data_IF_467811202123
#
_entry.id   IF_467811202123
#
_cell.length_a   1.000
_cell.length_b   1.000
_cell.length_c   1.000
_cell.angle_alpha   90.00
_cell.angle_beta   90.00
_cell.angle_gamma   90.00
#
_symmetry.space_group_name_H-M   'P 1'
#
loop_
_entity.id
_entity.type
_entity.pdbx_description
1 polymer ?
#
# COMPACT_ATOMS: atom_id res chain seq x y z
N UNK A 1 2.65 -0.90 -0.96
CA UNK A 1 2.80 -0.39 -0.32
C UNK A 1 1.82 0.05 0.81
N UNK A 2 0.13 -0.07 0.41
CA UNK A 2 -0.74 0.09 0.74
C UNK A 2 -1.04 -1.23 1.83
N UNK A 3 -0.52 -2.76 1.34
CA UNK A 3 -0.75 -3.79 1.76
C UNK A 3 0.09 -3.60 3.27
N UNK A 4 1.07 -2.67 3.77
CA UNK A 4 1.79 -3.04 4.53
C UNK A 4 0.80 -2.09 5.38
N UNK A 5 0.46 -0.54 5.23
CA UNK A 5 -0.22 0.31 6.27
C UNK A 5 -1.80 0.16 6.45
N UNK A 6 -2.29 -0.50 5.37
CA UNK A 6 -3.19 -1.41 6.64
C UNK A 6 -3.52 -2.44 7.46
N UNK A 7 -1.73 -2.92 7.46
CA UNK A 7 -1.87 -4.28 8.73
C UNK A 7 -2.90 -3.91 10.24
N UNK A 8 -3.23 -4.37 10.73
CA UNK A 8 -3.64 -3.97 12.31
C UNK A 8 -3.92 -2.44 12.51
N UNK A 9 -4.77 -1.91 11.86
CA UNK A 9 -4.75 -0.34 11.96
C UNK A 9 -6.40 -0.47 11.33
N UNK A 10 -6.91 0.35 12.15
CA UNK A 10 -8.27 0.81 11.49
C UNK A 10 -7.99 2.05 10.04
N UNK A 11 -9.25 1.94 9.61
CA UNK A 11 -9.07 2.45 8.39
C UNK A 11 -8.70 4.45 8.49
N UNK A 12 -9.42 4.34 9.11
CA UNK A 12 -9.06 6.33 9.48
C UNK A 12 -7.36 6.57 10.28
N UNK A 13 -6.52 5.29 10.82
CA UNK A 13 -5.54 5.41 10.78
C UNK A 13 -4.46 5.31 9.89
N UNK A 14 -4.83 4.74 8.75
CA UNK A 14 -4.04 4.22 7.48
C UNK A 14 -3.91 5.28 6.69
N UNK A 15 -4.96 5.85 6.38
CA UNK A 15 -5.28 6.89 5.63
C UNK A 15 -4.89 8.46 6.12
N UNK A 16 -4.22 8.44 7.59
CA UNK A 16 -3.21 9.18 8.03
C UNK A 16 -2.23 8.52 8.13
N UNK A 17 -1.81 7.63 7.93
CA UNK A 17 -0.27 7.05 7.49
C UNK A 17 0.25 7.54 5.94
N UNK A 18 -1.17 7.04 5.32
CA UNK A 18 -0.59 7.12 3.49
C UNK A 18 -0.61 8.82 3.45
N UNK A 19 -1.66 9.70 4.15
CA UNK A 19 -1.62 11.13 3.72
C UNK A 19 0.08 11.51 4.14
N UNK A 20 0.65 11.19 5.52
CA UNK A 20 2.12 11.71 5.97
C UNK A 20 3.21 11.35 4.58
N UNK A 21 2.65 10.24 4.32
CA UNK A 21 3.44 9.76 3.57
C UNK A 21 3.89 10.78 2.07
N UNK A 22 2.57 10.85 1.71
CA UNK A 22 2.08 11.42 -0.07
C UNK A 22 2.59 12.96 0.35
N UNK A 23 2.52 13.49 1.83
CA UNK A 23 2.91 14.94 2.00
C UNK A 23 4.15 14.89 2.14
N UNK A 24 5.17 14.10 2.48
CA UNK A 24 6.57 14.02 2.57
C UNK A 24 7.29 13.39 1.74
N UNK A 25 7.06 12.75 0.77
CA UNK A 25 7.23 12.22 -0.36
C UNK A 25 6.94 12.30 -1.73
N UNK A 26 5.88 12.55 -1.84
CA UNK A 26 4.50 12.68 -2.91
C UNK A 26 4.93 14.34 -3.99
N UNK A 27 4.58 14.07 -4.87
CA UNK A 27 4.93 16.02 -5.46
C UNK A 27 3.27 15.98 -5.64
N UNK A 28 3.23 17.55 -5.04
CA UNK A 28 1.85 18.59 -5.54
C UNK A 28 1.44 19.23 -6.45
N UNK A 29 0.01 18.53 -6.33
CA UNK A 29 -0.23 18.75 -8.08
C UNK A 29 -1.90 19.65 -7.56
N UNK A 30 -2.41 20.54 -8.29
CA UNK A 30 -3.64 21.07 -7.81
C UNK A 30 -4.33 20.59 -9.64
N UNK A 31 -5.42 20.06 -8.78
CA UNK A 31 -6.61 19.30 -9.70
C UNK A 31 -8.08 20.55 -9.35
N UNK A 32 -8.57 21.13 -10.35
CA UNK A 32 -9.73 21.83 -9.96
C UNK A 32 -9.93 22.54 -8.70
N UNK A 33 -8.92 22.95 -8.42
CA UNK A 33 -9.02 23.99 -7.29
C UNK A 33 -8.39 22.68 -5.72
N UNK A 34 -7.92 21.99 -6.40
CA UNK A 34 -7.86 20.83 -5.26
C UNK A 34 -6.41 20.34 -5.10
N UNK A 35 -5.47 20.57 -3.71
CA UNK A 35 -4.39 19.94 -3.63
C UNK A 35 -4.35 18.97 -3.30
N UNK A 36 -3.40 17.94 -4.24
CA UNK A 36 -3.47 16.29 -3.94
C UNK A 36 -2.37 16.09 -4.07
N UNK A 37 -1.93 14.66 -4.13
CA UNK A 37 -0.11 14.34 -4.15
C UNK A 37 -0.02 13.38 -4.91
N UNK A 38 0.59 13.44 -5.85
CA UNK A 38 1.28 12.07 -6.90
C UNK A 38 2.05 11.33 -5.98
N UNK A 39 1.95 10.28 -6.40
CA UNK A 39 2.59 8.96 -5.18
C UNK A 39 3.96 9.02 -5.66
N UNK A 40 5.28 9.14 -4.38
CA UNK A 40 6.41 9.36 -4.66
C UNK A 40 7.18 8.00 -5.26
N UNK A 41 8.58 8.27 -6.06
CA UNK A 41 9.22 7.23 -6.65
C UNK A 41 9.91 6.25 -5.59
N UNK A 42 9.86 4.98 -6.00
CA UNK A 42 10.75 4.11 -5.02
C UNK A 42 11.76 4.74 -4.30
N UNK A 43 12.53 5.62 -5.19
CA UNK A 43 13.85 6.18 -4.85
C UNK A 43 13.66 7.04 -3.71
N UNK A 44 12.73 7.81 -3.41
CA UNK A 44 12.63 8.49 -2.40
C UNK A 44 12.03 7.54 -1.44
N UNK A 45 11.58 7.18 -0.89
CA UNK A 45 11.59 6.02 0.23
C UNK A 45 13.38 5.35 0.34
N UNK A 46 13.68 4.71 -0.77
CA UNK A 46 14.43 4.55 -0.38
C UNK A 46 16.28 5.56 0.12
N UNK A 47 16.14 6.52 -0.13
CA UNK A 47 16.99 7.20 0.72
C UNK A 47 16.67 7.75 2.19
N UNK A 48 15.18 7.93 2.04
CA UNK A 48 14.62 8.02 3.60
C UNK A 48 15.02 6.94 4.65
N UNK A 49 15.52 7.86 5.71
CA UNK A 49 16.01 6.94 7.20
C UNK A 49 14.73 6.07 7.40
N UNK A 50 14.93 4.82 8.64
CA UNK A 50 14.09 4.70 9.09
C UNK A 50 13.41 5.12 10.22
N UNK A 51 13.99 6.31 10.79
CA UNK A 51 13.57 7.03 11.55
C UNK A 51 13.01 8.60 11.29
N UNK A 52 13.21 8.57 9.94
CA UNK A 52 12.25 9.74 9.14
C UNK A 52 11.04 8.96 8.88
N UNK A 53 11.09 7.67 8.34
CA UNK A 53 9.63 6.86 8.44
C UNK A 53 8.67 6.94 9.55
N UNK A 54 9.24 6.57 10.40
CA UNK A 54 8.74 6.61 12.01
C UNK A 54 8.52 7.61 12.38
N UNK A 55 9.16 8.96 11.93
CA UNK A 55 8.75 10.23 12.47
C UNK A 55 7.49 10.73 11.76
N UNK A 56 6.73 10.01 11.12
CA UNK A 56 5.54 9.77 10.28
C UNK A 56 4.34 9.28 10.38
N UNK A 57 4.74 8.84 12.13
CA UNK A 57 3.70 7.95 12.72
C UNK A 57 3.01 6.53 12.25
N UNK A 58 4.20 5.82 11.37
CA UNK A 58 3.73 4.49 10.74
C UNK A 58 3.92 3.35 11.50
N UNK A 59 4.87 3.49 12.65
CA UNK A 59 4.97 2.80 13.54
C UNK A 59 5.78 1.21 13.41
N UNK A 60 5.68 0.46 13.92
CA UNK A 60 6.83 -0.67 13.50
C UNK A 60 6.71 -0.89 11.63
N UNK A 61 5.64 -0.59 10.96
CA UNK A 61 5.92 -0.79 9.97
C UNK A 61 6.89 0.42 8.46
N UNK A 62 7.65 1.15 9.02
CA UNK A 62 8.62 1.84 8.98
C UNK A 62 9.56 1.10 8.52
N UNK A 63 10.24 -0.02 9.30
CA UNK A 63 10.83 -1.21 9.47
C UNK A 63 10.50 -2.11 7.57
N UNK A 64 9.27 -2.21 7.39
CA UNK A 64 8.30 -3.16 6.39
C UNK A 64 8.67 -2.27 4.94
N UNK A 65 8.47 -1.25 5.12
CA UNK A 65 8.32 0.01 4.31
C UNK A 65 9.55 -0.03 3.54
N UNK A 66 10.94 -0.01 4.54
CA UNK A 66 12.27 0.17 4.24
C UNK A 66 12.77 -1.19 3.31
N UNK A 67 12.81 -2.05 4.31
CA UNK A 67 13.14 -3.54 3.98
C UNK A 67 12.42 -4.05 2.31
N UNK A 68 11.26 -3.52 2.20
CA UNK A 68 10.53 -4.14 1.31
C UNK A 68 10.69 -2.97 -0.39
N UNK A 69 10.78 -1.47 -0.08
CA UNK A 69 11.64 -0.90 -1.13
C UNK A 69 13.07 -1.04 -1.32
N UNK A 70 13.61 -1.59 -0.59
CA UNK A 70 15.36 -1.73 -0.60
C UNK A 70 15.67 -3.42 -1.61
N UNK A 71 14.22 -3.97 -1.15
CA UNK A 71 14.57 -5.04 -2.28
C UNK A 71 13.52 -5.25 -3.98
N UNK A 72 12.87 -3.87 -3.25
CA UNK A 72 12.79 -3.77 -5.76
C UNK A 72 14.16 -3.00 -5.93
N UNK A 73 14.38 -2.34 -4.97
CA UNK A 73 15.53 -1.30 -5.52
C UNK A 73 16.53 -2.34 -5.89
N UNK A 74 16.91 -3.49 -5.43
CA UNK A 74 18.03 -4.24 -5.38
C UNK A 74 17.59 -5.28 -6.17
N UNK A 75 16.19 -5.47 -7.18
CA UNK A 75 15.75 -6.41 -7.84
C UNK A 75 15.76 -7.71 -7.40
N UNK A 76 15.58 -7.77 -6.30
CA UNK A 76 15.19 -8.91 -5.21
C UNK A 76 13.87 -9.37 -5.67
N UNK A 77 12.81 -8.17 -6.08
CA UNK A 77 11.47 -8.09 -6.41
C UNK A 77 11.54 -7.75 -7.81
N UNK A 78 10.68 -8.05 -8.57
CA UNK A 78 10.72 -7.54 -9.81
C UNK A 78 8.53 -7.73 -10.11
N UNK A 79 8.13 -6.52 -10.11
CA UNK A 79 6.56 -7.13 -10.09
C UNK A 79 6.08 -7.23 -11.68
N UNK A 80 6.82 -6.32 -12.65
CA UNK A 80 6.76 -7.06 -13.76
C UNK A 80 6.83 -8.44 -13.97
N UNK A 81 8.06 -8.83 -13.60
CA UNK A 81 8.38 -10.09 -13.78
C UNK A 81 7.55 -11.54 -12.90
N UNK A 82 6.79 -11.02 -12.18
CA UNK A 82 5.63 -11.77 -11.61
C UNK A 82 4.45 -11.60 -11.58
N UNK A 83 4.24 -10.93 -12.84
CA UNK A 83 2.46 -10.88 -13.82
C UNK A 83 2.82 -12.58 -14.29
N UNK A 84 4.29 -12.75 -15.17
CA UNK A 84 4.15 -13.52 -15.68
C UNK A 84 4.17 -15.07 -15.06
N UNK A 85 4.42 -14.89 -13.74
CA UNK A 85 4.72 -16.68 -12.80
C UNK A 85 3.07 -16.77 -12.33
N UNK A 86 3.06 -18.31 -11.77
CA UNK A 86 1.85 -18.65 -11.43
C UNK A 86 1.69 -17.98 -9.75
N UNK A 87 0.01 -17.91 -9.82
CA UNK A 87 -0.02 -17.54 -8.35
C UNK A 87 0.51 -17.92 -7.30
N UNK A 88 0.95 -19.23 -7.12
CA UNK A 88 1.82 -20.18 -6.38
C UNK A 88 3.35 -19.41 -6.32
N UNK A 89 4.10 -19.40 -7.23
CA UNK A 89 5.08 -18.59 -7.33
C UNK A 89 5.31 -16.78 -6.92
N UNK A 90 3.94 -16.49 -7.64
CA UNK A 90 3.76 -14.91 -7.04
C UNK A 90 3.89 -15.06 -5.17
N UNK A 91 2.90 -15.77 -4.65
CA UNK A 91 2.45 -16.01 -3.04
C UNK A 91 3.62 -16.32 -2.73
N UNK A 92 4.44 -17.09 -3.10
CA UNK A 92 5.83 -17.36 -2.31
C UNK A 92 7.09 -16.22 -2.62
N UNK A 93 7.17 -15.87 -3.76
CA UNK A 93 8.13 -14.49 -3.37
C UNK A 93 7.36 -13.52 -2.65
N UNK A 94 6.00 -13.45 -2.46
CA UNK A 94 5.85 -12.08 -1.79
C UNK A 94 5.85 -12.52 -0.25
N UNK A 95 5.84 -13.58 -0.12
CA UNK A 95 5.70 -13.99 1.74
C UNK A 95 7.17 -14.49 2.06
N UNK A 96 8.34 -14.68 1.28
CA UNK A 96 9.63 -14.07 1.71
C UNK A 96 10.07 -12.41 1.80
N UNK A 97 9.11 -11.69 1.61
CA UNK A 97 9.41 -10.34 1.71
C UNK A 97 9.52 -9.82 3.28
N UNK A 98 10.25 -9.21 4.36
CA UNK A 98 10.14 -8.51 5.61
C UNK A 98 8.91 -8.56 5.66
N UNK A 99 7.90 -8.66 6.21
CA UNK A 99 6.96 -7.86 6.82
C UNK A 99 5.33 -7.75 6.60
N UNK A 100 5.86 -8.87 5.14
CA UNK A 100 4.33 -9.44 4.25
C UNK A 100 4.00 -10.59 4.54
N UNK A 101 2.95 -10.19 5.49
CA UNK A 101 2.04 -11.78 5.89
C UNK A 101 1.02 -12.27 4.77
N UNK A 102 0.71 -13.88 5.65
CA UNK A 102 -0.44 -14.20 4.47
C UNK A 102 -1.42 -13.30 3.48
N UNK A 103 -2.27 -12.45 4.76
CA UNK A 103 -3.09 -11.63 4.50
C UNK A 103 -2.90 -10.71 3.70
N UNK A 104 -1.71 -9.69 3.90
CA UNK A 104 -1.28 -9.15 2.82
C UNK A 104 -1.11 -9.28 1.64
N UNK A 105 -0.27 -10.47 1.54
CA UNK A 105 -0.11 -11.34 0.34
C UNK A 105 -1.75 -11.73 -0.92
N UNK A 106 -2.82 -12.33 0.03
CA UNK A 106 -3.93 -12.15 -0.68
C UNK A 106 -4.54 -10.97 -1.01
N UNK A 107 -4.00 -9.89 -0.76
CA UNK A 107 -4.74 -8.38 -0.71
C UNK A 107 -3.59 -8.44 -1.90
N UNK A 108 -2.81 -8.45 -2.22
CA UNK A 108 -1.56 -8.10 -3.28
C UNK A 108 -2.17 -8.74 -4.77
N UNK A 109 -2.24 -10.28 -4.08
CA UNK A 109 -2.84 -11.19 -5.45
C UNK A 109 -4.00 -10.89 -6.07
N UNK A 110 -5.16 -10.47 -5.08
CA UNK A 110 -6.24 -9.79 -5.50
C UNK A 110 -6.27 -8.38 -6.62
N UNK A 111 -5.35 -7.64 -5.69
CA UNK A 111 -6.12 -5.91 -6.49
C UNK A 111 -4.59 -5.88 -7.55
N UNK A 112 -3.89 -6.32 -7.49
CA UNK A 112 -2.68 -6.15 -8.07
C UNK A 112 -2.34 -7.17 -9.78
N UNK A 113 -2.38 -8.51 -8.77
CA UNK A 113 -2.35 -9.44 -10.38
C UNK A 113 -3.25 -10.05 -10.64
N UNK A 114 -4.79 -9.88 -9.81
CA UNK A 114 -6.37 -10.07 -10.39
C UNK A 114 -6.19 -11.43 -10.09
N UNK A 115 -5.66 -12.25 -9.37
CA UNK A 115 -6.41 -14.00 -8.16
C UNK A 115 -8.09 -13.60 -7.77
N UNK A 116 -9.06 -13.63 -8.92
CA UNK A 116 -10.22 -12.90 -8.40
C UNK A 116 -10.85 -14.44 -8.08
N UNK A 117 -10.55 -15.77 -8.66
CA UNK A 117 -10.82 -16.58 -8.14
C UNK A 117 -10.76 -17.53 -7.34
N UNK A 118 -9.78 -17.07 -6.56
CA UNK A 118 -9.16 -17.88 -5.52
C UNK A 118 -8.82 -16.77 -4.02
N UNK A 119 -9.94 -16.67 -2.89
CA UNK A 119 -9.82 -15.91 -2.05
C UNK A 119 -9.91 -16.65 -0.40
N UNK A 120 -8.64 -16.83 -0.49
CA UNK A 120 -8.54 -17.15 1.14
C UNK A 120 -7.90 -16.41 2.19
N UNK A 121 -8.85 -15.43 2.22
CA UNK A 121 -8.89 -14.57 3.09
C UNK A 121 -8.76 -14.87 4.41
N UNK A 122 -7.39 -15.19 5.68
CA UNK A 122 -7.62 -15.20 6.93
C UNK A 122 -8.66 -14.10 7.35
N UNK A 123 -9.53 -14.53 8.30
CA UNK A 123 -10.55 -13.43 8.64
C UNK A 123 -9.75 -11.99 9.05
N UNK A 124 -10.53 -11.43 8.34
CA UNK A 124 -9.66 -9.99 8.26
C UNK A 124 -10.68 -9.16 9.00
N UNK A 125 -10.93 -8.51 10.41
CA UNK A 125 -11.92 -7.97 11.19
C UNK A 125 -12.34 -6.51 10.06
N UNK A 126 -12.73 -6.49 9.31
CA UNK A 126 -13.23 -5.24 8.98
C UNK A 126 -14.28 -4.21 9.68
N UNK A 127 -13.65 -3.03 10.06
CA UNK A 127 -14.87 -2.16 10.66
C UNK A 127 -15.57 -1.51 9.70
N UNK A 128 -16.42 -1.92 9.41
CA UNK A 128 -17.49 -1.47 7.90
C UNK A 128 -18.03 0.01 8.02
N UNK A 129 -17.94 0.65 9.25
CA UNK A 129 -18.15 1.85 9.70
C UNK A 129 -17.21 3.28 8.53
N UNK A 130 -16.43 2.69 8.60
CA UNK A 130 -15.42 3.75 7.62
C UNK A 130 -15.38 3.65 5.99
N UNK A 131 -16.11 2.31 5.14
CA UNK A 131 -16.00 2.05 3.71
C UNK A 131 -17.36 3.07 3.36
N UNK A 132 -18.32 3.49 4.77
CA UNK A 132 -19.75 4.45 4.27
C UNK A 132 -19.00 5.61 3.53
N UNK A 133 -17.72 6.46 4.28
CA UNK A 133 -17.38 7.51 4.14
C UNK A 133 -16.64 7.63 2.75
N UNK A 134 -15.93 6.67 2.02
CA UNK A 134 -15.35 6.60 0.91
C UNK A 134 -16.38 6.56 -0.34
N UNK A 135 -17.31 6.25 0.21
CA UNK A 135 -18.31 6.07 -1.16
C UNK A 135 -19.34 7.52 -1.21
N UNK A 136 -19.16 8.59 0.07
CA UNK A 136 -19.62 10.26 -0.24
C UNK A 136 -18.65 11.03 -1.68
N UNK A 137 -17.38 10.09 -0.90
CA UNK A 137 -16.39 11.28 -1.88
C UNK A 137 -15.92 11.16 -3.16
N UNK A 138 -16.60 9.61 -3.50
CA UNK A 138 -16.09 9.04 -4.77
C UNK A 138 -17.87 9.20 -5.81
N UNK A 139 -18.45 9.44 -4.79
CA UNK A 139 -19.83 10.30 -5.61
C UNK A 139 -19.98 11.71 -5.82
N UNK A 140 -19.35 12.32 -5.05
CA UNK A 140 -19.35 14.07 -5.16
C UNK A 140 -18.18 13.68 -6.76
N UNK A 141 -17.12 13.00 -6.69
CA UNK A 141 -16.23 12.60 -7.93
C UNK A 141 -16.70 12.45 -9.32
N UNK A 142 -17.59 11.41 -9.20
CA UNK A 142 -18.46 11.12 -10.17
C UNK A 142 -19.74 11.66 -10.78
N UNK A 143 -20.06 12.81 -10.08
CA UNK A 143 -21.68 13.65 -10.45
C UNK A 143 -21.31 14.51 -11.03
N UNK A 144 -19.59 14.99 -11.37
CA UNK A 144 -18.96 16.22 -11.79
C UNK A 144 -19.36 15.90 -13.60
N UNK A 145 -19.61 14.74 -13.97
CA UNK A 145 -19.47 14.54 -15.05
C UNK A 145 -20.97 14.45 -15.66
#
# INVERSE_FOLDING_TARGET
MIAIVLQNAPVQRSVQMMRALDERFGTPVSCDGHELYVTWAPTDIHNASEEELRALKVGYRARSIKRVTEAFMSGQVDEMALRDRSREEQRRALLARYGIGPASVESILADVFHHHDAVDFPVVRIDYACVAESRAIWLSVCRAR
#
